data_IF_165309258927
#
_entry.id   IF_165309258927
#
_cell.length_a   1.000
_cell.length_b   1.000
_cell.length_c   1.000
_cell.angle_alpha   90.00
_cell.angle_beta   90.00
_cell.angle_gamma   90.00
#
_symmetry.space_group_name_H-M   'P 1'
#
loop_
_entity.id
_entity.type
_entity.pdbx_description
1 polymer ?
#
# COMPACT_ATOMS: atom_id res chain seq x y z
N UNK A 1 16.04 22.86 9.48
CA UNK A 1 16.34 21.64 8.99
C UNK A 1 16.45 21.02 10.37
N UNK A 2 15.60 19.25 10.38
CA UNK A 2 16.31 18.90 11.72
C UNK A 2 17.48 18.43 11.47
N UNK A 3 18.07 18.88 12.71
CA UNK A 3 19.55 18.44 13.18
C UNK A 3 19.58 16.58 13.19
N UNK A 4 20.46 16.30 11.68
CA UNK A 4 20.86 14.89 12.14
C UNK A 4 21.72 14.35 13.02
N UNK A 5 22.32 15.11 13.83
CA UNK A 5 23.18 14.31 14.77
C UNK A 5 22.28 14.19 16.22
N UNK A 6 21.16 14.88 15.96
CA UNK A 6 19.80 14.46 17.46
C UNK A 6 19.31 13.08 17.10
N UNK A 7 18.92 13.24 15.88
CA UNK A 7 18.27 11.90 15.33
C UNK A 7 18.88 10.87 15.78
N UNK A 8 20.36 11.00 15.04
CA UNK A 8 20.98 9.38 15.23
C UNK A 8 21.21 8.91 16.68
N UNK A 9 21.48 9.83 17.04
CA UNK A 9 21.60 10.05 18.72
C UNK A 9 20.27 9.15 19.21
N UNK A 10 19.18 9.74 19.50
CA UNK A 10 17.84 9.40 19.52
C UNK A 10 17.78 7.59 19.11
N UNK A 11 17.68 7.76 18.13
CA UNK A 11 18.13 6.04 16.94
C UNK A 11 18.74 5.00 17.78
N UNK A 12 19.89 5.07 18.23
CA UNK A 12 21.24 4.68 19.11
C UNK A 12 20.54 4.63 20.53
N UNK A 13 19.84 5.19 21.39
CA UNK A 13 19.37 5.08 23.00
C UNK A 13 17.87 4.37 22.69
N UNK A 14 17.16 4.43 21.66
CA UNK A 14 15.82 3.18 21.28
C UNK A 14 16.40 2.09 20.82
N UNK A 15 17.38 2.01 20.18
CA UNK A 15 18.41 0.39 19.85
C UNK A 15 18.69 -0.35 21.26
N UNK A 16 19.61 0.65 22.08
CA UNK A 16 19.90 0.35 23.38
C UNK A 16 18.63 -0.04 24.45
N UNK A 17 17.70 0.57 24.08
CA UNK A 17 16.50 0.46 24.93
C UNK A 17 16.04 -1.29 25.13
N UNK A 18 16.23 -1.69 23.82
CA UNK A 18 15.77 -3.26 23.16
C UNK A 18 17.02 -4.63 23.48
N UNK A 19 18.18 -3.94 24.54
CA UNK A 19 19.02 -4.95 24.85
C UNK A 19 18.68 -5.53 25.57
N UNK A 20 19.26 -6.68 26.48
CA UNK A 20 18.83 -7.50 27.48
C UNK A 20 18.87 -7.52 28.54
N UNK A 21 19.93 -6.27 29.05
CA UNK A 21 19.83 -5.35 30.25
C UNK A 21 19.13 -4.59 30.76
N UNK A 22 17.89 -4.91 31.38
CA UNK A 22 17.01 -4.27 31.65
C UNK A 22 17.04 -2.97 32.53
N UNK A 23 18.17 -2.81 33.62
CA UNK A 23 18.49 -1.55 33.79
C UNK A 23 18.65 -0.82 32.97
N UNK A 24 20.06 -1.04 31.57
CA UNK A 24 20.58 -0.11 31.13
C UNK A 24 19.54 -0.23 29.81
N UNK A 25 18.50 -0.96 29.50
CA UNK A 25 17.20 -0.49 29.18
C UNK A 25 16.55 0.39 29.19
N UNK A 26 15.76 0.14 30.34
CA UNK A 26 15.47 1.00 31.21
C UNK A 26 15.64 2.58 31.30
N UNK A 27 17.20 3.08 31.70
CA UNK A 27 17.80 4.19 31.60
C UNK A 27 17.91 4.65 30.08
N UNK A 28 17.87 3.86 28.81
CA UNK A 28 18.52 4.46 27.73
C UNK A 28 17.19 4.65 27.18
N UNK A 29 15.44 4.16 27.47
CA UNK A 29 14.30 4.20 27.05
C UNK A 29 13.72 5.50 27.67
N UNK A 30 13.71 5.80 28.74
CA UNK A 30 13.91 6.98 29.47
C UNK A 30 14.65 8.38 29.08
N UNK A 31 15.53 8.35 28.50
CA UNK A 31 16.74 8.86 27.43
C UNK A 31 16.03 9.72 26.36
N UNK A 32 15.40 8.27 25.36
CA UNK A 32 15.06 8.36 24.75
C UNK A 32 13.85 9.42 24.64
N UNK A 33 12.96 9.26 25.36
CA UNK A 33 11.51 9.62 25.64
C UNK A 33 11.72 11.03 25.68
N UNK A 34 12.71 11.52 26.89
CA UNK A 34 12.76 12.98 27.16
C UNK A 34 13.41 13.85 25.91
N UNK A 35 14.82 12.99 24.82
CA UNK A 35 14.95 13.90 23.95
C UNK A 35 13.77 14.01 22.88
N UNK A 36 12.93 13.24 23.29
CA UNK A 36 11.98 13.18 21.33
C UNK A 36 10.86 14.51 22.14
N UNK A 37 10.41 14.53 23.44
CA UNK A 37 10.10 15.27 23.96
C UNK A 37 10.24 17.12 24.16
N UNK A 38 11.89 16.77 23.95
CA UNK A 38 12.18 18.54 24.02
C UNK A 38 12.59 18.77 22.85
N UNK A 39 13.20 17.73 21.90
CA UNK A 39 12.84 18.44 20.29
C UNK A 39 11.40 18.91 19.58
N UNK A 40 10.08 18.16 20.51
CA UNK A 40 8.96 18.01 19.95
C UNK A 40 8.80 16.92 18.94
N UNK A 41 9.63 16.06 18.64
CA UNK A 41 9.69 15.08 17.79
C UNK A 41 8.36 13.75 18.69
N UNK A 42 8.19 13.30 17.44
CA UNK A 42 7.78 11.88 17.69
C UNK A 42 8.74 10.62 16.72
N UNK A 43 8.26 9.32 17.28
CA UNK A 43 8.69 8.35 17.07
C UNK A 43 9.13 7.98 15.40
N UNK A 44 7.86 8.81 14.48
CA UNK A 44 7.75 8.92 13.24
C UNK A 44 8.99 9.93 12.59
N UNK A 45 9.11 10.72 13.64
CA UNK A 45 9.88 11.80 13.04
C UNK A 45 11.48 11.53 13.33
N UNK A 46 12.07 10.50 13.78
CA UNK A 46 12.74 10.29 14.23
C UNK A 46 13.48 8.60 12.55
N UNK A 47 12.77 8.57 11.81
CA UNK A 47 13.57 7.78 10.81
C UNK A 47 13.92 6.42 11.05
N UNK A 48 12.96 6.06 12.35
CA UNK A 48 13.15 4.49 12.79
C UNK A 48 13.46 3.66 11.69
N UNK A 49 14.09 3.45 10.52
CA UNK A 49 14.00 1.76 10.26
C UNK A 49 13.17 1.06 9.54
N UNK A 50 11.82 1.92 8.81
CA UNK A 50 11.12 0.91 7.97
C UNK A 50 10.47 1.43 6.78
N UNK A 51 11.52 2.91 6.56
CA UNK A 51 10.95 3.13 5.00
C UNK A 51 11.72 1.76 4.20
N UNK A 52 12.01 0.95 4.44
CA UNK A 52 12.94 0.02 3.55
C UNK A 52 12.20 -1.04 2.88
N UNK A 53 10.44 -1.30 3.00
CA UNK A 53 9.89 -2.11 2.14
C UNK A 53 8.24 -1.48 1.82
N UNK A 54 8.95 -0.28 1.37
CA UNK A 54 8.05 0.10 0.03
C UNK A 54 9.03 -0.14 -1.61
N UNK A 55 8.64 -1.10 -1.89
CA UNK A 55 8.60 -1.43 -3.16
C UNK A 55 8.20 -1.84 -4.24
N UNK A 56 8.12 -2.05 -5.24
CA UNK A 56 6.99 -2.21 -6.73
C UNK A 56 6.68 -3.72 -6.83
N UNK A 57 5.61 -3.75 -7.51
CA UNK A 57 5.25 -4.96 -7.74
C UNK A 57 4.71 -5.03 -9.48
N UNK A 58 5.07 -5.21 -10.47
CA UNK A 58 4.19 -5.64 -11.74
C UNK A 58 3.28 -6.69 -11.66
N UNK A 59 1.64 -6.32 -11.52
CA UNK A 59 0.55 -7.17 -11.54
C UNK A 59 0.18 -7.71 -12.40
N UNK A 60 0.24 -6.97 -13.51
CA UNK A 60 -0.11 -7.24 -15.31
C UNK A 60 0.47 -6.11 -16.41
N UNK A 61 0.82 -6.70 -17.87
CA UNK A 61 1.19 -6.42 -18.33
C UNK A 61 0.08 -6.65 -19.79
N UNK A 62 -0.11 -5.18 -20.36
CA UNK A 62 -1.34 -4.98 -21.41
C UNK A 62 -0.52 -3.99 -22.35
N UNK A 63 -0.77 -5.11 -23.49
CA UNK A 63 -0.34 -3.63 -24.82
C UNK A 63 -1.67 -2.72 -25.45
N UNK A 64 -2.50 -2.88 -24.79
CA UNK A 64 -3.47 -1.64 -24.86
C UNK A 64 -4.50 -1.53 -23.29
N UNK A 65 -4.50 0.02 -22.67
CA UNK A 65 -4.80 0.50 -21.74
C UNK A 65 -6.53 -0.09 -21.27
N UNK A 66 -6.81 -0.80 -20.40
CA UNK A 66 -7.92 -2.14 -19.89
C UNK A 66 -8.64 -0.85 -18.70
N UNK A 67 -9.70 -0.39 -19.03
CA UNK A 67 -9.82 0.66 -18.39
C UNK A 67 -10.47 0.55 -16.89
N UNK A 68 -11.43 -0.74 -17.10
CA UNK A 68 -11.50 -1.71 -16.24
C UNK A 68 -10.46 -2.64 -15.49
N UNK A 69 -9.68 -2.88 -15.70
CA UNK A 69 -8.77 -3.27 -14.87
C UNK A 69 -7.71 -2.35 -14.15
N UNK A 70 -7.65 -1.65 -15.06
CA UNK A 70 -6.67 0.19 -13.73
C UNK A 70 -7.72 0.55 -12.76
N UNK A 71 -8.85 0.71 -13.17
CA UNK A 71 -9.71 1.04 -12.23
C UNK A 71 -9.65 0.17 -10.98
N UNK A 72 -10.07 -1.30 -11.19
CA UNK A 72 -9.95 -2.34 -10.27
C UNK A 72 -8.95 -2.35 -9.00
N UNK A 73 -7.51 -2.31 -10.01
CA UNK A 73 -6.09 -1.39 -9.40
C UNK A 73 -6.29 -0.65 -8.53
N UNK A 74 -6.30 0.45 -8.88
CA UNK A 74 -6.48 1.54 -8.20
C UNK A 74 -7.27 0.98 -7.24
N UNK A 75 -8.78 0.62 -6.87
CA UNK A 75 -9.56 0.83 -5.83
C UNK A 75 -9.48 -0.48 -4.89
N UNK A 76 -8.53 -1.18 -5.20
CA UNK A 76 -7.52 -2.57 -4.24
C UNK A 76 -6.15 -1.53 -3.62
N UNK A 77 -5.95 -1.04 -4.58
CA UNK A 77 -4.75 -0.24 -3.80
C UNK A 77 -4.68 0.73 -2.83
N UNK A 78 -5.29 1.57 -3.13
CA UNK A 78 -6.23 2.55 -2.22
C UNK A 78 -6.97 1.74 -1.05
N UNK A 79 -7.73 0.51 -1.21
CA UNK A 79 -8.57 0.21 -0.06
C UNK A 79 -6.90 -0.63 1.24
N UNK A 80 -5.76 -1.02 0.48
CA UNK A 80 -4.70 -1.20 1.16
C UNK A 80 -3.66 -0.38 1.39
N UNK A 81 -3.82 0.52 1.45
CA UNK A 81 -2.44 1.92 1.94
C UNK A 81 -1.61 1.58 0.60
N UNK A 82 -1.78 0.63 -0.38
CA UNK A 82 -0.90 1.06 -1.39
C UNK A 82 -1.39 2.13 -2.80
N UNK A 83 -0.46 2.32 -3.79
CA UNK A 83 -0.90 2.89 -5.30
C UNK A 83 -0.39 2.14 -6.38
N UNK A 84 -1.44 2.78 -7.38
CA UNK A 84 -1.58 1.70 -8.74
C UNK A 84 -0.84 2.80 -9.64
N UNK A 85 -0.44 2.39 -10.55
CA UNK A 85 0.02 3.15 -11.66
C UNK A 85 0.27 2.04 -12.87
N UNK A 86 0.16 2.73 -14.01
CA UNK A 86 0.41 2.23 -15.45
C UNK A 86 1.53 2.90 -16.36
N UNK A 87 2.83 2.27 -16.56
CA UNK A 87 3.53 2.96 -17.20
C UNK A 87 3.01 2.25 -18.66
N UNK A 88 2.75 3.85 -19.58
CA UNK A 88 2.44 3.95 -20.97
C UNK A 88 3.49 3.50 -22.08
N UNK A 89 4.66 3.44 -21.77
CA UNK A 89 5.70 3.03 -22.82
C UNK A 89 5.96 1.24 -23.02
N UNK A 90 5.49 0.90 -21.86
CA UNK A 90 5.57 -1.18 -21.77
C UNK A 90 4.40 -1.87 -21.48
N UNK A 91 3.51 -1.12 -21.20
CA UNK A 91 2.07 -1.38 -20.95
C UNK A 91 1.98 -1.92 -19.64
N UNK A 92 2.99 -2.27 -18.42
CA UNK A 92 2.80 -2.91 -17.12
C UNK A 92 2.14 -1.69 -15.95
N UNK A 93 0.65 -2.56 -15.54
CA UNK A 93 0.16 -2.12 -14.11
C UNK A 93 1.24 -2.79 -13.18
N UNK A 94 1.78 -1.37 -12.15
CA UNK A 94 2.66 -1.80 -10.95
C UNK A 94 1.66 -1.40 -9.78
N UNK A 95 1.53 -2.04 -8.62
CA UNK A 95 1.70 -1.45 -7.61
C UNK A 95 3.04 -1.41 -6.81
N UNK A 96 2.65 -0.14 -5.62
CA UNK A 96 3.86 0.51 -4.98
C UNK A 96 3.26 0.07 -3.19
N UNK A 97 3.56 0.16 -2.50
CA UNK A 97 3.33 -0.04 -1.37
C UNK A 97 4.01 -0.93 -0.33
N UNK A 98 4.01 -1.42 1.13
CA UNK A 98 4.93 -1.99 1.61
C UNK A 98 4.75 -3.67 1.14
N UNK A 99 5.45 -4.47 1.47
CA UNK A 99 5.76 -6.10 0.46
C UNK A 99 4.31 -6.86 1.36
N UNK A 100 4.12 -6.56 2.05
CA UNK A 100 2.53 -7.00 3.00
C UNK A 100 1.10 -6.82 1.96
N UNK A 101 1.41 -5.49 1.96
CA UNK A 101 0.05 -5.05 1.15
C UNK A 101 0.20 -5.13 -0.30
N UNK A 102 1.21 -5.73 -0.57
CA UNK A 102 1.40 -5.61 -2.33
C UNK A 102 0.83 -7.61 -2.55
N UNK A 103 1.16 -8.49 -1.85
CA UNK A 103 0.66 -9.84 -1.75
C UNK A 103 -0.53 -9.68 -1.78
N UNK A 104 -1.65 -9.38 -0.67
CA UNK A 104 -2.60 -8.53 -0.69
C UNK A 104 -3.61 -8.45 -2.13
N UNK A 105 -3.10 -6.65 -2.63
CA UNK A 105 -3.17 -6.63 -3.89
C UNK A 105 -3.30 -7.48 -4.85
N UNK A 106 -2.45 -7.99 -4.98
CA UNK A 106 -2.10 -8.99 -6.19
C UNK A 106 -3.10 -10.12 -5.99
N UNK A 107 -3.13 -11.01 -4.92
CA UNK A 107 -4.13 -12.02 -4.74
C UNK A 107 -5.44 -11.50 -5.20
N UNK A 108 -6.04 -10.15 -4.65
CA UNK A 108 -7.15 -9.75 -4.58
C UNK A 108 -7.53 -9.21 -6.44
N UNK A 109 -6.90 -8.57 -6.90
CA UNK A 109 -6.52 -8.40 -8.33
C UNK A 109 -6.65 -9.87 -8.97
N UNK A 110 -5.84 -10.42 -8.68
CA UNK A 110 -6.13 -11.84 -9.68
C UNK A 110 -7.42 -12.69 -9.50
N UNK A 111 -8.07 -12.74 -7.92
CA UNK A 111 -9.17 -13.38 -7.80
C UNK A 111 -10.49 -12.24 -8.74
N UNK A 112 -10.47 -11.61 -8.06
CA UNK A 112 -11.34 -10.53 -8.90
C UNK A 112 -11.67 -10.01 -10.12
N UNK A 113 -10.33 -10.34 -11.09
CA UNK A 113 -10.81 -10.40 -12.47
C UNK A 113 -11.32 -11.69 -12.82
N UNK A 114 -10.52 -13.03 -12.34
CA UNK A 114 -11.14 -14.13 -13.00
C UNK A 114 -12.63 -14.15 -12.86
N UNK A 115 -13.19 -13.63 -11.26
CA UNK A 115 -14.35 -13.30 -10.84
C UNK A 115 -15.56 -12.56 -11.80
N UNK A 116 -14.91 -11.53 -12.43
CA UNK A 116 -15.20 -10.36 -13.31
C UNK A 116 -16.00 -10.93 -14.68
N UNK A 117 -14.43 -11.77 -14.81
CA UNK A 117 -14.52 -12.58 -16.39
C UNK A 117 -15.76 -13.60 -16.14
N UNK A 118 -15.78 -14.23 -15.46
CA UNK A 118 -16.74 -14.96 -15.27
C UNK A 118 -18.07 -14.79 -15.25
N UNK A 119 -18.17 -14.16 -14.58
CA UNK A 119 -19.53 -12.89 -15.01
C UNK A 119 -19.81 -12.40 -16.04
N UNK A 120 -19.01 -12.02 -16.71
CA UNK A 120 -18.85 -11.40 -18.03
C UNK A 120 -19.13 -13.07 -19.19
N UNK A 121 -18.42 -13.55 -19.02
CA UNK A 121 -19.20 -14.65 -19.71
C UNK A 121 -20.49 -15.46 -19.72
N UNK A 122 -21.19 -15.65 -18.07
CA UNK A 122 -22.62 -15.52 -18.42
C UNK A 122 -23.39 -14.85 -19.49
N UNK A 123 -22.98 -13.77 -19.90
CA UNK A 123 -23.57 -12.58 -20.47
C UNK A 123 -23.12 -12.33 -21.89
N UNK A 124 -22.54 -13.69 -22.50
CA UNK A 124 -21.78 -13.39 -24.16
C UNK A 124 -23.11 -13.59 -24.98
N UNK A 125 -22.65 -12.90 -25.85
CA UNK A 125 -24.08 -12.31 -26.86
C UNK A 125 -24.56 -11.12 -27.08
N UNK A 126 -24.51 -10.79 -26.31
CA UNK A 126 -24.38 -9.23 -25.96
C UNK A 126 -23.70 -7.99 -26.51
N UNK A 127 -22.45 -8.20 -27.05
CA UNK A 127 -21.37 -7.40 -27.40
C UNK A 127 -20.68 -7.05 -26.83
N UNK A 128 -19.67 -6.38 -27.94
CA UNK A 128 -18.08 -6.55 -26.59
C UNK A 128 -18.50 -4.95 -26.07
N UNK A 129 -18.87 -3.83 -26.54
CA UNK A 129 -19.13 -3.25 -25.79
C UNK A 129 -20.37 -2.85 -24.28
N UNK A 130 -21.47 -3.67 -24.36
CA UNK A 130 -22.07 -4.43 -23.37
C UNK A 130 -21.42 -5.21 -22.46
N UNK A 131 -20.37 -5.82 -22.67
CA UNK A 131 -19.91 -6.35 -21.74
C UNK A 131 -18.24 -5.95 -20.98
N UNK A 132 -18.37 -4.86 -21.87
CA UNK A 132 -16.94 -3.62 -21.11
C UNK A 132 -17.56 -3.02 -20.24
N UNK A 133 -18.48 -2.76 -20.46
CA UNK A 133 -19.31 -1.79 -19.89
C UNK A 133 -19.88 -2.14 -18.19
N UNK A 134 -20.39 -4.10 -18.36
CA UNK A 134 -20.45 -4.45 -17.22
C UNK A 134 -19.24 -4.82 -16.79
N UNK A 135 -18.27 -4.93 -16.87
CA UNK A 135 -16.90 -5.05 -16.33
C UNK A 135 -16.31 -3.65 -15.69
N UNK A 136 -16.66 -2.55 -16.34
CA UNK A 136 -16.19 -1.14 -15.89
C UNK A 136 -17.61 -1.31 -14.72
N UNK A 137 -18.87 -1.10 -14.56
CA UNK A 137 -19.74 -1.51 -13.51
C UNK A 137 -18.98 -2.47 -12.36
N UNK A 138 -18.86 -3.37 -12.68
CA UNK A 138 -18.38 -4.36 -11.55
C UNK A 138 -17.13 -3.89 -10.68
N UNK A 139 -16.17 -2.81 -11.82
CA UNK A 139 -14.87 -2.56 -10.62
C UNK A 139 -14.57 -1.26 -10.23
N UNK A 140 -16.12 -0.28 -10.49
CA UNK A 140 -16.33 0.61 -9.75
C UNK A 140 -17.23 0.20 -8.68
N UNK A 141 -18.68 -0.66 -8.75
CA UNK A 141 -18.76 -0.79 -7.77
C UNK A 141 -18.41 -1.72 -6.49
N UNK A 142 -17.21 -2.07 -6.82
CA UNK A 142 -16.29 -2.55 -5.71
C UNK A 142 -15.61 -2.00 -5.30
N UNK A 143 -14.93 -0.81 -5.68
CA UNK A 143 -13.53 0.10 -5.28
C UNK A 143 -14.95 1.27 -4.57
N UNK A 144 -15.98 1.48 -4.81
CA UNK A 144 -17.12 2.34 -4.02
C UNK A 144 -17.14 1.25 -2.34
N UNK A 145 -17.55 0.22 -2.57
CA UNK A 145 -17.10 -0.06 -1.23
C UNK A 145 -16.01 -0.06 -0.22
N UNK A 146 -15.16 -0.34 -1.28
CA UNK A 146 -13.84 -0.50 0.01
C UNK A 146 -13.54 0.96 0.45
N UNK A 147 -14.08 2.37 -0.40
CA UNK A 147 -14.35 3.61 0.25
C UNK A 147 -14.68 3.63 0.82
N UNK A 148 -16.11 3.44 0.80
CA UNK A 148 -17.05 3.25 2.13
C UNK A 148 -16.43 2.69 3.40
N UNK A 149 -15.91 1.08 3.11
CA UNK A 149 -15.62 0.64 4.67
C UNK A 149 -14.72 1.35 5.26
N UNK A 150 -13.43 2.02 4.54
CA UNK A 150 -12.90 3.30 5.19
C UNK A 150 -12.99 4.65 5.89
N UNK A 151 -13.96 4.87 5.39
CA UNK A 151 -14.78 5.95 6.35
C UNK A 151 -15.53 5.60 7.52
N UNK A 152 -15.72 4.49 7.99
CA UNK A 152 -16.75 4.09 9.19
C UNK A 152 -15.71 3.44 10.23
N UNK A 153 -14.22 3.36 9.92
CA UNK A 153 -13.34 3.18 11.09
C UNK A 153 -12.44 4.43 11.08
#
# INVERSE_FOLDING_TARGET
MLDKTIIEKINKLLALATSSNENEAAVAAQKASLLLAQYNLSLADLGSQDLTDITELVVETTTRFISWKMLLLCGIAEANGCQAFRNNYNGNMRLIGSHASLIVCQNMYEYLIKTIERRANYRQGRGRAYLNAFRVGCATRLSQRWLSSRRSN
#
